data_IF_420956596205
#
_entry.id   IF_420956596205
#
_cell.length_a   1.000
_cell.length_b   1.000
_cell.length_c   1.000
_cell.angle_alpha   90.00
_cell.angle_beta   90.00
_cell.angle_gamma   90.00
#
_symmetry.space_group_name_H-M   'P 1'
#
loop_
_entity.id
_entity.type
_entity.pdbx_description
1 polymer ?
2 water ?
#
# COMPACT_ATOMS: atom_id res chain seq x y z
N UNK A 5 -1.59 24.75 -8.69
CA UNK A 5 -2.03 24.05 -7.49
C UNK A 5 -2.04 24.96 -6.26
N UNK A 6 -2.88 24.61 -5.28
CA UNK A 6 -2.97 25.37 -4.04
C UNK A 6 -2.19 24.63 -2.95
N UNK A 7 -1.29 25.35 -2.29
CA UNK A 7 -0.30 24.70 -1.42
C UNK A 7 -0.52 25.04 0.05
N UNK A 8 -0.57 24.01 0.90
CA UNK A 8 -0.65 24.22 2.35
C UNK A 8 0.76 24.25 2.91
N UNK A 9 1.13 25.32 3.59
CA UNK A 9 2.48 25.40 4.17
C UNK A 9 2.44 25.07 5.65
N UNK A 10 3.36 24.21 6.07
CA UNK A 10 3.43 23.73 7.44
C UNK A 10 4.76 24.16 8.03
N UNK A 11 4.77 24.68 9.25
CA UNK A 11 5.99 25.30 9.76
C UNK A 11 5.90 25.55 11.25
N UNK A 12 7.07 25.72 11.88
CA UNK A 12 7.17 26.26 13.22
C UNK A 12 6.91 27.77 13.16
N UNK A 13 6.12 28.29 14.11
CA UNK A 13 5.81 29.74 14.13
C UNK A 13 7.08 30.60 14.15
N UNK A 14 8.11 30.11 14.82
CA UNK A 14 9.32 30.91 14.98
C UNK A 14 9.99 31.19 13.63
N UNK A 15 9.80 30.28 12.69
CA UNK A 15 10.36 30.46 11.36
C UNK A 15 9.57 31.49 10.55
N UNK A 16 8.33 31.76 10.97
CA UNK A 16 7.63 32.90 10.37
C UNK A 16 8.21 34.21 10.90
N UNK A 17 8.31 34.29 12.22
CA UNK A 17 8.87 35.45 12.91
C UNK A 17 10.26 35.82 12.39
N UNK A 18 11.06 34.82 12.05
CA UNK A 18 12.46 35.04 11.65
C UNK A 18 12.62 35.35 10.16
N UNK A 19 11.50 35.46 9.46
CA UNK A 19 11.46 35.64 8.00
C UNK A 19 12.23 34.53 7.26
N UNK A 20 11.96 33.28 7.64
CA UNK A 20 12.43 32.15 6.87
C UNK A 20 11.27 31.60 6.04
N UNK A 21 10.10 31.45 6.67
CA UNK A 21 8.94 30.94 5.94
C UNK A 21 8.56 31.85 4.77
N UNK A 22 8.61 33.16 4.99
CA UNK A 22 8.18 34.07 3.93
C UNK A 22 9.03 34.01 2.68
N UNK A 23 10.27 33.55 2.78
CA UNK A 23 11.12 33.46 1.59
C UNK A 23 10.51 32.49 0.57
N UNK A 24 10.05 31.34 1.04
CA UNK A 24 9.39 30.35 0.20
C UNK A 24 7.97 30.79 -0.14
N UNK A 25 7.23 31.23 0.88
CA UNK A 25 5.84 31.58 0.67
C UNK A 25 5.68 32.75 -0.30
N UNK A 26 6.54 33.75 -0.18
CA UNK A 26 6.46 34.91 -1.08
C UNK A 26 6.83 34.54 -2.51
N UNK A 27 7.75 33.58 -2.66
CA UNK A 27 8.12 33.10 -4.00
C UNK A 27 6.89 32.53 -4.71
N UNK A 28 6.14 31.70 -4.01
CA UNK A 28 4.94 31.07 -4.57
C UNK A 28 3.81 32.07 -4.77
N UNK A 29 3.52 32.88 -3.74
CA UNK A 29 2.33 33.72 -3.75
C UNK A 29 2.54 35.09 -4.43
N UNK A 30 3.72 35.66 -4.28
CA UNK A 30 3.97 36.98 -4.88
C UNK A 30 4.67 36.84 -6.23
N UNK A 31 5.85 36.22 -6.23
CA UNK A 31 6.66 36.13 -7.44
C UNK A 31 5.94 35.32 -8.52
N UNK A 32 5.30 34.23 -8.12
CA UNK A 32 4.61 33.36 -9.07
C UNK A 32 3.10 33.58 -9.06
N UNK A 33 2.64 34.44 -8.15
CA UNK A 33 1.23 34.84 -8.07
C UNK A 33 0.28 33.65 -7.92
N UNK A 34 0.69 32.66 -7.12
CA UNK A 34 -0.15 31.52 -6.81
C UNK A 34 -0.81 31.68 -5.45
N UNK A 35 -1.45 30.63 -4.95
CA UNK A 35 -2.18 30.77 -3.70
C UNK A 35 -1.74 29.74 -2.65
N UNK A 36 -1.77 30.16 -1.39
CA UNK A 36 -1.31 29.33 -0.30
C UNK A 36 -2.34 29.29 0.83
N UNK A 37 -2.20 28.29 1.69
CA UNK A 37 -2.98 28.18 2.92
C UNK A 37 -2.00 27.93 4.05
N UNK A 38 -2.40 28.18 5.30
CA UNK A 38 -1.50 28.04 6.44
C UNK A 38 -2.06 28.66 7.71
N UNK A 39 -1.56 28.21 8.87
CA UNK A 39 -2.08 28.66 10.17
C UNK A 39 -0.94 29.21 11.05
N UNK A 40 -1.08 30.45 11.53
CA UNK A 40 -0.05 31.08 12.36
C UNK A 40 -0.67 31.81 13.55
N UNK A 54 -10.10 20.00 19.19
CA UNK A 54 -11.03 19.73 18.10
C UNK A 54 -11.31 21.02 17.32
N UNK A 55 -11.18 22.16 17.99
CA UNK A 55 -11.39 23.46 17.35
C UNK A 55 -10.22 23.85 16.44
N UNK A 56 -8.99 23.76 16.97
CA UNK A 56 -7.80 24.12 16.21
C UNK A 56 -7.58 23.11 15.08
N UNK A 57 -7.93 21.86 15.33
CA UNK A 57 -7.86 20.83 14.30
C UNK A 57 -8.84 21.14 13.19
N UNK A 58 -10.04 21.57 13.58
CA UNK A 58 -11.06 22.00 12.63
C UNK A 58 -10.52 23.14 11.75
N UNK A 59 -9.82 24.09 12.37
CA UNK A 59 -9.26 25.22 11.61
C UNK A 59 -8.24 24.74 10.60
N UNK A 60 -7.35 23.86 11.04
CA UNK A 60 -6.32 23.27 10.19
C UNK A 60 -6.93 22.42 9.08
N UNK A 61 -7.87 21.56 9.45
CA UNK A 61 -8.61 20.76 8.47
C UNK A 61 -9.19 21.64 7.36
N UNK A 62 -9.78 22.77 7.76
CA UNK A 62 -10.36 23.71 6.81
C UNK A 62 -9.29 24.31 5.92
N UNK A 63 -8.12 24.55 6.51
CA UNK A 63 -6.99 25.07 5.75
C UNK A 63 -6.52 24.04 4.73
N UNK A 64 -6.55 22.77 5.11
CA UNK A 64 -6.09 21.70 4.23
C UNK A 64 -7.12 21.42 3.14
N UNK A 65 -8.40 21.68 3.44
CA UNK A 65 -9.44 21.59 2.42
C UNK A 65 -9.16 22.60 1.32
N UNK A 66 -9.37 22.18 0.08
CA UNK A 66 -9.02 22.97 -1.11
C UNK A 66 -7.52 23.24 -1.22
N UNK A 67 -6.71 22.26 -0.82
CA UNK A 67 -5.30 22.21 -1.20
C UNK A 67 -4.99 20.79 -1.69
N UNK A 68 -3.88 20.63 -2.40
CA UNK A 68 -3.53 19.32 -2.94
C UNK A 68 -2.07 18.97 -2.64
N UNK A 69 -1.32 19.97 -2.18
CA UNK A 69 0.06 19.78 -1.80
C UNK A 69 0.31 20.38 -0.42
N UNK A 70 1.00 19.62 0.42
CA UNK A 70 1.46 20.14 1.69
C UNK A 70 2.97 20.27 1.66
N UNK A 71 3.46 21.44 2.03
CA UNK A 71 4.88 21.72 1.99
C UNK A 71 5.39 22.04 3.40
N UNK A 72 6.16 21.12 3.98
CA UNK A 72 6.68 21.30 5.34
C UNK A 72 7.97 22.10 5.27
N UNK A 73 7.98 23.31 5.86
CA UNK A 73 9.17 24.14 5.81
C UNK A 73 10.01 23.88 7.05
N UNK A 74 11.18 23.29 6.86
CA UNK A 74 11.94 22.73 7.98
C UNK A 74 13.01 23.67 8.52
N UNK A 75 12.82 24.11 9.75
CA UNK A 75 13.77 24.92 10.47
C UNK A 75 14.33 24.10 11.64
N UNK A 76 14.86 24.78 12.65
CA UNK A 76 15.62 24.11 13.70
C UNK A 76 14.76 23.20 14.59
N UNK A 77 13.50 23.60 14.78
CA UNK A 77 12.64 22.97 15.78
C UNK A 77 11.33 22.42 15.21
N UNK A 78 11.18 22.46 13.89
CA UNK A 78 9.92 22.10 13.21
C UNK A 78 9.48 20.67 13.56
N UNK A 79 10.48 19.79 13.69
CA UNK A 79 10.26 18.38 13.92
C UNK A 79 9.51 18.14 15.23
N UNK A 80 9.62 19.11 16.13
CA UNK A 80 9.10 18.95 17.48
C UNK A 80 7.72 19.55 17.70
N UNK A 81 7.13 20.13 16.66
CA UNK A 81 5.93 20.92 16.81
C UNK A 81 4.66 20.08 16.65
N UNK A 82 3.83 20.08 17.69
CA UNK A 82 2.60 19.28 17.71
C UNK A 82 1.75 19.48 16.46
N UNK A 83 1.52 20.71 16.05
CA UNK A 83 0.56 20.91 14.98
C UNK A 83 1.19 20.76 13.60
N UNK A 84 2.53 20.84 13.53
CA UNK A 84 3.21 20.43 12.32
C UNK A 84 2.98 18.92 12.13
N UNK A 85 3.16 18.17 13.20
CA UNK A 85 2.95 16.72 13.15
C UNK A 85 1.53 16.40 12.72
N UNK A 86 0.57 17.14 13.25
CA UNK A 86 -0.82 16.92 12.87
C UNK A 86 -1.03 17.27 11.39
N UNK A 87 -0.51 18.42 10.96
CA UNK A 87 -0.71 18.83 9.58
C UNK A 87 -0.16 17.78 8.61
N UNK A 88 0.97 17.16 8.96
CA UNK A 88 1.54 16.13 8.14
C UNK A 88 0.66 14.87 8.14
N UNK A 89 0.25 14.43 9.32
CA UNK A 89 -0.52 13.20 9.40
C UNK A 89 -1.87 13.36 8.71
N UNK A 90 -2.51 14.52 8.92
CA UNK A 90 -3.80 14.78 8.30
C UNK A 90 -3.65 14.87 6.79
N UNK A 91 -2.51 15.41 6.34
CA UNK A 91 -2.22 15.48 4.90
C UNK A 91 -2.16 14.10 4.26
N UNK A 92 -1.59 13.12 4.96
CA UNK A 92 -1.56 11.76 4.45
C UNK A 92 -2.99 11.19 4.32
N UNK A 93 -3.78 11.33 5.38
CA UNK A 93 -5.16 10.83 5.34
C UNK A 93 -5.96 11.43 4.18
N UNK A 94 -5.72 12.70 3.87
CA UNK A 94 -6.46 13.39 2.80
C UNK A 94 -5.91 13.10 1.39
N UNK A 95 -4.71 12.53 1.32
CA UNK A 95 -4.11 12.21 0.04
C UNK A 95 -3.37 13.37 -0.62
N UNK A 96 -2.93 14.34 0.17
CA UNK A 96 -2.10 15.43 -0.37
C UNK A 96 -0.73 14.91 -0.77
N UNK A 97 -0.17 15.50 -1.82
CA UNK A 97 1.27 15.39 -2.05
C UNK A 97 1.99 16.07 -0.88
N UNK A 98 3.07 15.47 -0.40
CA UNK A 98 3.75 16.03 0.76
C UNK A 98 5.25 16.10 0.51
N UNK A 99 5.83 17.29 0.66
CA UNK A 99 7.28 17.44 0.59
C UNK A 99 7.80 18.25 1.78
N UNK A 100 9.10 18.11 2.03
CA UNK A 100 9.76 18.95 3.02
C UNK A 100 10.80 19.84 2.33
N UNK A 101 11.01 21.04 2.86
CA UNK A 101 12.04 21.97 2.33
C UNK A 101 12.78 22.58 3.51
N UNK A 102 14.09 22.30 3.64
CA UNK A 102 14.89 22.96 4.65
C UNK A 102 14.99 24.44 4.31
N UNK A 103 14.80 25.29 5.31
CA UNK A 103 14.84 26.74 5.11
C UNK A 103 15.86 27.42 6.01
N UNK A 104 16.92 26.70 6.38
CA UNK A 104 17.93 27.27 7.30
C UNK A 104 19.22 27.75 6.62
N UNK A 105 19.36 27.49 5.32
CA UNK A 105 20.62 27.70 4.62
C UNK A 105 20.79 29.10 4.06
N UNK A 106 19.73 29.90 4.12
CA UNK A 106 19.81 31.30 3.71
C UNK A 106 19.68 32.19 4.95
N UNK A 107 19.94 33.48 4.80
CA UNK A 107 19.93 34.37 5.95
C UNK A 107 18.53 34.65 6.47
N UNK A 108 18.33 34.59 7.79
CA UNK A 108 17.08 35.05 8.37
C UNK A 108 17.13 36.56 8.54
N UNK A 109 16.14 37.13 9.23
CA UNK A 109 16.06 38.59 9.30
C UNK A 109 17.16 39.18 10.18
N UNK A 110 17.81 38.34 10.99
CA UNK A 110 18.94 38.77 11.81
C UNK A 110 20.26 38.66 11.05
N UNK A 111 20.19 38.16 9.82
CA UNK A 111 21.38 38.01 8.99
C UNK A 111 22.17 36.72 9.25
N UNK A 112 21.50 35.73 9.82
CA UNK A 112 22.18 34.48 10.19
C UNK A 112 21.77 33.30 9.33
N UNK A 113 22.72 32.40 9.13
CA UNK A 113 22.51 31.10 8.50
C UNK A 113 22.66 30.06 9.60
N UNK A 114 21.88 28.98 9.51
CA UNK A 114 21.89 27.97 10.56
C UNK A 114 22.10 26.59 9.98
N UNK A 115 22.51 25.66 10.82
CA UNK A 115 22.56 24.27 10.40
C UNK A 115 21.15 23.72 10.26
N UNK A 116 20.97 22.73 9.38
CA UNK A 116 19.67 22.10 9.18
C UNK A 116 19.09 21.53 10.47
N UNK A 117 17.79 21.70 10.67
CA UNK A 117 17.10 21.04 11.76
C UNK A 117 16.84 19.59 11.41
N UNK A 118 16.41 18.80 12.41
CA UNK A 118 16.01 17.42 12.14
C UNK A 118 14.89 17.33 11.10
N UNK A 119 14.91 16.23 10.35
CA UNK A 119 13.85 15.92 9.39
C UNK A 119 12.57 15.54 10.16
N UNK A 120 11.50 16.37 10.07
CA UNK A 120 10.27 16.01 10.78
C UNK A 120 9.71 14.62 10.41
N UNK A 121 9.91 14.23 9.16
CA UNK A 121 9.49 12.88 8.75
C UNK A 121 10.18 11.72 9.50
N UNK A 122 11.31 11.97 10.16
CA UNK A 122 11.96 10.91 10.94
C UNK A 122 11.24 10.64 12.26
N UNK A 123 10.31 11.53 12.62
CA UNK A 123 9.68 11.50 13.94
C UNK A 123 8.25 11.02 13.89
N UNK A 124 7.85 10.58 12.70
CA UNK A 124 6.49 10.14 12.41
C UNK A 124 6.56 8.84 11.62
N UNK A 125 5.55 7.99 11.76
CA UNK A 125 5.56 6.71 11.09
C UNK A 125 4.21 6.03 11.05
N UNK A 126 4.11 4.96 10.27
CA UNK A 126 2.88 4.19 10.28
C UNK A 126 3.12 2.71 10.06
N UNK A 127 2.05 1.94 10.27
CA UNK A 127 2.08 0.49 10.07
C UNK A 127 0.71 0.04 9.58
N UNK A 128 0.67 -0.68 8.47
CA UNK A 128 -0.59 -1.24 7.98
C UNK A 128 -1.00 -2.45 8.80
N UNK A 129 -2.29 -2.56 9.09
CA UNK A 129 -2.81 -3.69 9.86
C UNK A 129 -2.63 -5.00 9.11
N UNK A 130 -2.75 -6.12 9.83
CA UNK A 130 -2.49 -7.42 9.22
C UNK A 130 -3.49 -7.76 8.12
N UNK A 131 -4.71 -7.23 8.22
CA UNK A 131 -5.70 -7.48 7.18
C UNK A 131 -5.65 -6.40 6.10
N UNK A 132 -4.75 -5.43 6.28
CA UNK A 132 -4.50 -4.41 5.28
C UNK A 132 -5.58 -3.36 5.14
N UNK A 133 -6.50 -3.31 6.10
CA UNK A 133 -7.67 -2.46 5.98
C UNK A 133 -7.51 -1.15 6.74
N UNK A 134 -6.54 -1.12 7.65
CA UNK A 134 -6.34 0.02 8.53
C UNK A 134 -4.89 0.45 8.56
N UNK A 135 -4.69 1.73 8.83
CA UNK A 135 -3.37 2.29 8.96
C UNK A 135 -3.16 2.83 10.36
N UNK A 136 -2.22 2.24 11.10
CA UNK A 136 -1.88 2.69 12.45
C UNK A 136 -0.78 3.74 12.42
N UNK A 137 -0.87 4.72 13.32
CA UNK A 137 -0.01 5.91 13.28
C UNK A 137 0.83 6.04 14.53
N UNK A 138 2.09 6.46 14.34
CA UNK A 138 3.06 6.56 15.42
C UNK A 138 3.89 7.85 15.35
N UNK A 139 4.33 8.32 16.52
CA UNK A 139 5.28 9.42 16.58
C UNK A 139 6.37 9.09 17.60
N UNK A 140 7.54 9.69 17.41
CA UNK A 140 8.66 9.53 18.32
C UNK A 140 8.49 10.56 19.42
N UNK A 141 8.41 10.09 20.66
CA UNK A 141 8.12 10.99 21.77
C UNK A 141 9.36 11.31 22.61
N UNK A 142 10.55 10.94 22.11
CA UNK A 142 11.78 11.34 22.75
C UNK A 142 12.68 10.17 23.11
N UNK A 143 12.06 9.09 23.57
CA UNK A 143 12.80 7.88 23.90
C UNK A 143 12.18 6.62 23.35
N UNK A 144 11.03 6.74 22.71
CA UNK A 144 10.37 5.58 22.10
C UNK A 144 9.33 6.01 21.07
N UNK A 145 8.88 5.05 20.26
CA UNK A 145 7.73 5.26 19.40
C UNK A 145 6.45 4.99 20.16
N UNK A 146 5.48 5.89 20.04
CA UNK A 146 4.19 5.71 20.68
C UNK A 146 3.09 5.92 19.66
N UNK A 147 1.96 5.27 19.88
CA UNK A 147 0.79 5.52 19.05
C UNK A 147 0.49 7.01 18.99
N UNK A 148 0.21 7.50 17.79
CA UNK A 148 -0.06 8.93 17.58
C UNK A 148 -1.45 9.27 18.14
N UNK A 149 -1.56 10.37 18.88
CA UNK A 149 -2.80 10.62 19.60
C UNK A 149 -3.70 11.68 18.97
N UNK A 150 -3.12 12.57 18.13
CA UNK A 150 -3.90 13.69 17.61
C UNK A 150 -4.67 13.37 16.33
N UNK A 151 -4.39 12.23 15.73
CA UNK A 151 -5.17 11.76 14.58
C UNK A 151 -5.41 10.26 14.70
N UNK A 152 -6.65 9.85 14.49
CA UNK A 152 -7.03 8.46 14.64
C UNK A 152 -6.51 7.61 13.50
N UNK A 153 -6.23 6.31 13.76
CA UNK A 153 -5.99 5.39 12.64
C UNK A 153 -7.20 5.39 11.71
N UNK A 154 -6.99 5.10 10.44
CA UNK A 154 -8.10 5.18 9.51
C UNK A 154 -8.13 4.03 8.52
N UNK A 155 -9.30 3.83 7.93
CA UNK A 155 -9.49 2.80 6.93
C UNK A 155 -8.81 3.21 5.63
N UNK A 156 -8.05 2.30 5.06
CA UNK A 156 -7.54 2.48 3.69
C UNK A 156 -8.49 1.68 2.79
N UNK A 157 -9.06 2.35 1.79
CA UNK A 157 -9.95 1.68 0.86
C UNK A 157 -9.14 0.96 -0.21
N UNK A 158 -7.86 1.32 -0.25
CA UNK A 158 -6.93 0.91 -1.29
C UNK A 158 -6.41 -0.52 -1.09
N UNK A 159 -5.93 -1.10 -2.18
CA UNK A 159 -5.28 -2.40 -2.12
C UNK A 159 -4.11 -2.33 -1.14
N UNK A 160 -3.94 -3.37 -0.35
CA UNK A 160 -2.81 -3.41 0.58
C UNK A 160 -2.13 -4.77 0.51
N UNK A 161 -1.11 -4.89 -0.35
CA UNK A 161 -0.47 -6.18 -0.58
C UNK A 161 0.27 -6.66 0.66
N UNK A 162 0.53 -7.96 0.75
CA UNK A 162 1.16 -8.54 1.94
C UNK A 162 2.52 -7.93 2.23
N UNK A 163 3.21 -7.52 1.18
CA UNK A 163 4.54 -6.93 1.30
C UNK A 163 4.51 -5.57 2.01
N UNK A 164 3.31 -5.00 2.17
CA UNK A 164 3.14 -3.69 2.82
C UNK A 164 2.60 -3.83 4.24
N UNK A 165 2.08 -5.00 4.59
CA UNK A 165 1.36 -5.20 5.86
C UNK A 165 2.25 -5.63 7.02
N UNK A 166 1.95 -5.08 8.20
CA UNK A 166 2.62 -5.49 9.43
C UNK A 166 4.08 -5.08 9.48
N UNK A 167 4.41 -4.00 8.77
CA UNK A 167 5.77 -3.49 8.75
C UNK A 167 5.72 -2.01 9.11
N UNK A 168 6.61 -1.59 10.00
CA UNK A 168 6.67 -0.19 10.37
C UNK A 168 7.46 0.63 9.35
N UNK A 169 6.93 1.79 8.97
CA UNK A 169 7.66 2.72 8.12
C UNK A 169 7.73 4.10 8.74
N UNK A 170 8.93 4.65 8.87
CA UNK A 170 9.08 6.08 9.16
C UNK A 170 8.68 6.87 7.93
N UNK A 171 8.11 8.06 8.13
CA UNK A 171 7.69 8.88 6.99
C UNK A 171 8.89 9.33 6.15
N UNK A 172 10.09 9.33 6.73
CA UNK A 172 11.28 9.72 5.98
C UNK A 172 11.65 8.67 4.91
N UNK A 173 11.01 7.51 4.97
CA UNK A 173 11.13 6.51 3.92
C UNK A 173 10.07 6.72 2.83
N UNK A 174 9.27 7.78 2.95
CA UNK A 174 8.13 7.96 2.06
C UNK A 174 8.13 9.31 1.35
N UNK A 175 8.36 10.38 2.10
CA UNK A 175 8.21 11.72 1.51
C UNK A 175 9.57 12.37 1.30
N UNK A 176 9.66 13.15 0.23
CA UNK A 176 10.92 13.70 -0.25
C UNK A 176 11.25 15.03 0.44
N UNK A 177 12.53 15.26 0.72
CA UNK A 177 12.96 16.51 1.35
C UNK A 177 14.00 17.22 0.48
N UNK A 178 13.81 18.52 0.29
CA UNK A 178 14.73 19.36 -0.48
C UNK A 178 15.39 20.38 0.43
N UNK A 179 16.40 21.07 -0.09
CA UNK A 179 16.92 22.26 0.56
C UNK A 179 16.78 23.45 -0.38
N UNK A 180 16.24 24.56 0.14
CA UNK A 180 15.92 25.72 -0.69
C UNK A 180 17.15 26.22 -1.45
N UNK A 181 18.30 26.20 -0.78
CA UNK A 181 19.51 26.71 -1.38
C UNK A 181 20.20 25.63 -2.21
N UNK A 182 20.41 24.46 -1.63
CA UNK A 182 21.17 23.42 -2.30
C UNK A 182 20.48 22.96 -3.60
N UNK A 183 19.15 22.92 -3.56
CA UNK A 183 18.36 22.38 -4.66
C UNK A 183 17.70 23.49 -5.50
N UNK A 184 18.08 24.74 -5.24
CA UNK A 184 17.74 25.88 -6.10
C UNK A 184 16.22 26.03 -6.22
N UNK A 185 15.57 26.23 -5.08
CA UNK A 185 14.13 26.42 -5.03
C UNK A 185 13.67 27.62 -5.83
N UNK A 186 14.53 28.62 -5.96
CA UNK A 186 14.19 29.77 -6.78
C UNK A 186 13.83 29.34 -8.20
N UNK A 187 14.60 28.41 -8.75
CA UNK A 187 14.30 27.93 -10.10
C UNK A 187 13.33 26.75 -10.12
N UNK A 188 13.33 25.96 -9.04
CA UNK A 188 12.75 24.62 -9.08
C UNK A 188 11.51 24.38 -8.22
N UNK A 189 11.14 25.32 -7.35
CA UNK A 189 10.05 25.08 -6.41
C UNK A 189 8.76 24.66 -7.12
N UNK A 190 8.43 25.34 -8.21
CA UNK A 190 7.16 25.06 -8.87
C UNK A 190 7.15 23.63 -9.43
N UNK A 191 8.33 23.11 -9.78
CA UNK A 191 8.43 21.72 -10.21
C UNK A 191 8.24 20.76 -9.02
N UNK A 192 8.68 21.15 -7.84
CA UNK A 192 8.56 20.26 -6.68
C UNK A 192 7.10 20.03 -6.28
N UNK A 193 6.24 21.03 -6.50
CA UNK A 193 4.85 20.91 -6.09
C UNK A 193 3.97 20.52 -7.25
N UNK A 194 4.58 20.28 -8.41
CA UNK A 194 3.87 19.85 -9.61
C UNK A 194 4.39 18.51 -10.09
N UNK B 4 -20.90 -20.37 9.06
CA UNK B 4 -20.16 -21.28 8.21
C UNK B 4 -18.94 -20.60 7.58
N UNK B 5 -17.79 -21.26 7.67
CA UNK B 5 -16.57 -20.77 7.04
C UNK B 5 -16.65 -21.00 5.54
N UNK B 6 -16.59 -19.92 4.76
CA UNK B 6 -16.84 -20.03 3.32
C UNK B 6 -15.55 -19.86 2.51
N UNK B 7 -15.25 -20.88 1.71
CA UNK B 7 -14.04 -20.91 0.90
C UNK B 7 -14.35 -20.80 -0.60
N UNK B 8 -13.60 -19.97 -1.31
CA UNK B 8 -13.70 -19.93 -2.77
C UNK B 8 -12.65 -20.87 -3.35
N UNK B 9 -13.09 -21.86 -4.11
CA UNK B 9 -12.16 -22.78 -4.76
C UNK B 9 -11.87 -22.34 -6.19
N UNK B 10 -10.59 -22.20 -6.50
CA UNK B 10 -10.13 -21.79 -7.82
C UNK B 10 -9.37 -22.94 -8.49
N UNK B 11 -9.75 -23.30 -9.72
CA UNK B 11 -9.21 -24.50 -10.36
C UNK B 11 -9.41 -24.46 -11.86
N UNK B 12 -8.69 -25.33 -12.55
CA UNK B 12 -8.88 -25.65 -13.96
C UNK B 12 -10.01 -26.67 -14.09
N UNK B 13 -11.00 -26.39 -14.93
CA UNK B 13 -12.19 -27.24 -14.93
C UNK B 13 -11.86 -28.67 -15.31
N UNK B 14 -10.75 -28.88 -16.04
CA UNK B 14 -10.31 -30.23 -16.38
C UNK B 14 -10.09 -31.08 -15.11
N UNK B 15 -9.65 -30.44 -14.04
CA UNK B 15 -9.46 -31.16 -12.79
C UNK B 15 -10.76 -31.49 -12.06
N UNK B 16 -11.85 -30.86 -12.47
CA UNK B 16 -13.18 -31.29 -12.03
C UNK B 16 -13.58 -32.53 -12.80
N UNK B 17 -13.46 -32.48 -14.13
CA UNK B 17 -13.76 -33.64 -14.97
C UNK B 17 -12.99 -34.87 -14.46
N UNK B 18 -11.74 -34.66 -14.04
CA UNK B 18 -10.87 -35.79 -13.68
C UNK B 18 -11.08 -36.30 -12.26
N UNK B 19 -12.02 -35.67 -11.54
CA UNK B 19 -12.27 -35.94 -10.12
C UNK B 19 -11.03 -35.76 -9.26
N UNK B 20 -10.39 -34.60 -9.40
CA UNK B 20 -9.34 -34.18 -8.50
C UNK B 20 -9.87 -33.06 -7.59
N UNK B 21 -10.54 -32.09 -8.19
CA UNK B 21 -11.09 -30.99 -7.41
C UNK B 21 -12.06 -31.51 -6.35
N UNK B 22 -12.88 -32.48 -6.74
CA UNK B 22 -13.91 -32.99 -5.81
C UNK B 22 -13.36 -33.68 -4.56
N UNK B 23 -12.16 -34.25 -4.66
CA UNK B 23 -11.57 -34.88 -3.48
C UNK B 23 -11.35 -33.85 -2.37
N UNK B 24 -10.83 -32.68 -2.72
CA UNK B 24 -10.63 -31.62 -1.74
C UNK B 24 -11.94 -30.89 -1.40
N UNK B 25 -12.69 -30.55 -2.43
CA UNK B 25 -13.94 -29.82 -2.22
C UNK B 25 -14.94 -30.63 -1.38
N UNK B 26 -15.07 -31.92 -1.64
CA UNK B 26 -15.98 -32.74 -0.84
C UNK B 26 -15.52 -32.80 0.61
N UNK B 27 -14.21 -32.91 0.82
CA UNK B 27 -13.69 -32.96 2.18
C UNK B 27 -14.13 -31.71 2.95
N UNK B 28 -14.12 -30.57 2.29
CA UNK B 28 -14.50 -29.31 2.91
C UNK B 28 -16.01 -29.22 3.14
N UNK B 29 -16.80 -29.46 2.10
CA UNK B 29 -18.22 -29.13 2.15
C UNK B 29 -19.09 -30.15 2.87
N UNK B 30 -18.61 -31.38 2.97
CA UNK B 30 -19.36 -32.39 3.71
C UNK B 30 -19.10 -32.30 5.22
N UNK B 31 -18.34 -31.28 5.66
CA UNK B 31 -18.10 -31.04 7.08
C UNK B 31 -18.91 -29.86 7.61
N UNK B 34 -18.99 -25.54 7.27
CA UNK B 34 -18.10 -25.39 6.12
C UNK B 34 -18.82 -25.48 4.78
N UNK B 35 -18.68 -24.44 3.97
CA UNK B 35 -19.26 -24.43 2.62
C UNK B 35 -18.36 -23.72 1.62
N UNK B 36 -18.67 -23.88 0.34
CA UNK B 36 -17.79 -23.43 -0.73
C UNK B 36 -18.48 -22.51 -1.74
N UNK B 37 -17.65 -21.82 -2.51
CA UNK B 37 -18.10 -21.03 -3.66
C UNK B 37 -17.22 -21.37 -4.87
N UNK B 54 -15.79 -9.50 -18.89
CA UNK B 54 -16.46 -8.32 -18.36
C UNK B 54 -17.67 -8.69 -17.52
N UNK B 55 -18.59 -9.42 -18.14
CA UNK B 55 -19.77 -9.90 -17.43
C UNK B 55 -19.37 -11.08 -16.56
N UNK B 56 -18.46 -11.89 -17.07
CA UNK B 56 -18.01 -13.11 -16.39
C UNK B 56 -17.26 -12.77 -15.10
N UNK B 57 -16.55 -11.64 -15.13
CA UNK B 57 -15.85 -11.12 -13.97
C UNK B 57 -16.84 -10.76 -12.87
N UNK B 58 -17.92 -10.08 -13.25
CA UNK B 58 -18.97 -9.74 -12.30
C UNK B 58 -19.48 -10.98 -11.58
N UNK B 59 -19.70 -12.06 -12.34
CA UNK B 59 -20.11 -13.32 -11.76
C UNK B 59 -19.11 -13.90 -10.77
N UNK B 60 -17.83 -13.86 -11.13
CA UNK B 60 -16.77 -14.35 -10.26
C UNK B 60 -16.65 -13.49 -9.01
N UNK B 61 -16.81 -12.17 -9.19
CA UNK B 61 -16.76 -11.25 -8.06
C UNK B 61 -17.82 -11.59 -7.04
N UNK B 62 -19.02 -11.92 -7.53
CA UNK B 62 -20.13 -12.31 -6.68
C UNK B 62 -19.82 -13.58 -5.91
N UNK B 63 -19.14 -14.51 -6.56
CA UNK B 63 -18.72 -15.75 -5.92
C UNK B 63 -17.69 -15.46 -4.84
N UNK B 64 -16.73 -14.59 -5.16
CA UNK B 64 -15.69 -14.20 -4.23
C UNK B 64 -16.23 -13.42 -3.04
N UNK B 65 -17.33 -12.70 -3.25
CA UNK B 65 -17.98 -11.99 -2.16
C UNK B 65 -18.55 -13.01 -1.17
N UNK B 66 -18.54 -12.65 0.10
CA UNK B 66 -18.98 -13.52 1.18
C UNK B 66 -18.15 -14.81 1.30
N UNK B 67 -16.92 -14.77 0.79
CA UNK B 67 -15.92 -15.79 1.15
C UNK B 67 -14.76 -15.08 1.81
N UNK B 68 -13.94 -15.81 2.55
CA UNK B 68 -12.85 -15.20 3.30
C UNK B 68 -11.51 -15.79 2.93
N UNK B 69 -11.54 -16.95 2.29
CA UNK B 69 -10.35 -17.68 1.93
C UNK B 69 -10.50 -18.20 0.50
N UNK B 70 -9.48 -17.99 -0.32
CA UNK B 70 -9.43 -18.59 -1.65
C UNK B 70 -8.44 -19.75 -1.65
N UNK B 71 -8.89 -20.88 -2.17
CA UNK B 71 -8.09 -22.07 -2.20
C UNK B 71 -7.81 -22.52 -3.63
N UNK B 72 -6.60 -22.28 -4.11
CA UNK B 72 -6.24 -22.63 -5.49
C UNK B 72 -5.87 -24.10 -5.54
N UNK B 73 -6.60 -24.88 -6.32
CA UNK B 73 -6.32 -26.32 -6.39
C UNK B 73 -5.48 -26.60 -7.60
N UNK B 74 -4.22 -26.99 -7.37
CA UNK B 74 -3.21 -26.97 -8.42
C UNK B 74 -3.07 -28.33 -9.09
N UNK B 75 -3.47 -28.39 -10.37
CA UNK B 75 -3.24 -29.55 -11.21
C UNK B 75 -2.17 -29.24 -12.25
N UNK B 76 -2.18 -29.98 -13.35
CA UNK B 76 -1.09 -29.92 -14.32
C UNK B 76 -1.05 -28.60 -15.11
N UNK B 77 -2.22 -28.00 -15.33
CA UNK B 77 -2.33 -26.81 -16.19
C UNK B 77 -2.99 -25.60 -15.52
N UNK B 78 -3.25 -25.70 -14.22
CA UNK B 78 -3.86 -24.62 -13.45
C UNK B 78 -3.16 -23.24 -13.61
N UNK B 79 -1.82 -23.27 -13.55
CA UNK B 79 -1.00 -22.05 -13.72
C UNK B 79 -1.30 -21.26 -14.99
N UNK B 80 -1.80 -21.94 -16.01
CA UNK B 80 -2.01 -21.35 -17.33
C UNK B 80 -3.45 -20.87 -17.61
N UNK B 81 -4.32 -20.98 -16.62
CA UNK B 81 -5.74 -20.68 -16.84
C UNK B 81 -6.08 -19.21 -16.54
N UNK B 82 -6.68 -18.54 -17.52
CA UNK B 82 -7.02 -17.13 -17.43
C UNK B 82 -7.86 -16.82 -16.20
N UNK B 83 -8.91 -17.60 -15.97
CA UNK B 83 -9.84 -17.24 -14.91
C UNK B 83 -9.33 -17.66 -13.55
N UNK B 84 -8.43 -18.65 -13.48
CA UNK B 84 -7.73 -18.92 -12.23
C UNK B 84 -6.87 -17.71 -11.85
N UNK B 85 -6.15 -17.17 -12.83
CA UNK B 85 -5.30 -16.01 -12.57
C UNK B 85 -6.15 -14.86 -12.07
N UNK B 86 -7.32 -14.67 -12.69
CA UNK B 86 -8.21 -13.61 -12.26
C UNK B 86 -8.71 -13.82 -10.83
N UNK B 87 -9.08 -15.07 -10.52
CA UNK B 87 -9.58 -15.39 -9.20
C UNK B 87 -8.53 -15.11 -8.13
N UNK B 88 -7.27 -15.39 -8.46
CA UNK B 88 -6.18 -15.14 -7.52
C UNK B 88 -5.96 -13.63 -7.35
N UNK B 89 -5.87 -12.92 -8.47
CA UNK B 89 -5.64 -11.47 -8.42
C UNK B 89 -6.77 -10.72 -7.72
N UNK B 90 -8.02 -11.06 -8.04
CA UNK B 90 -9.17 -10.40 -7.43
C UNK B 90 -9.25 -10.71 -5.93
N UNK B 91 -8.85 -11.93 -5.55
CA UNK B 91 -8.85 -12.32 -4.14
C UNK B 91 -7.95 -11.42 -3.30
N UNK B 92 -6.83 -10.98 -3.87
CA UNK B 92 -5.95 -10.03 -3.20
C UNK B 92 -6.66 -8.70 -2.91
N UNK B 93 -7.26 -8.16 -3.96
CA UNK B 93 -8.06 -6.95 -3.88
C UNK B 93 -9.13 -7.05 -2.78
N UNK B 94 -9.86 -8.16 -2.79
CA UNK B 94 -11.02 -8.32 -1.91
C UNK B 94 -10.64 -8.77 -0.51
N UNK B 95 -9.34 -8.97 -0.29
CA UNK B 95 -8.82 -9.21 1.05
C UNK B 95 -8.87 -10.65 1.52
N UNK B 96 -9.07 -11.59 0.61
CA UNK B 96 -9.07 -13.00 0.98
C UNK B 96 -7.70 -13.51 1.36
N UNK B 97 -7.67 -14.41 2.33
CA UNK B 97 -6.50 -15.26 2.53
C UNK B 97 -6.39 -16.20 1.34
N UNK B 98 -5.18 -16.40 0.83
CA UNK B 98 -4.99 -17.22 -0.35
C UNK B 98 -3.99 -18.34 -0.08
N UNK B 99 -4.37 -19.57 -0.40
CA UNK B 99 -3.44 -20.70 -0.31
C UNK B 99 -3.55 -21.55 -1.58
N UNK B 100 -2.51 -22.33 -1.85
CA UNK B 100 -2.54 -23.31 -2.92
C UNK B 100 -2.46 -24.72 -2.37
N UNK B 101 -3.08 -25.67 -3.08
CA UNK B 101 -3.04 -27.09 -2.68
C UNK B 101 -2.85 -27.94 -3.94
N UNK B 102 -1.70 -28.59 -4.10
CA UNK B 102 -1.49 -29.50 -5.23
C UNK B 102 -2.45 -30.67 -5.10
N UNK B 103 -3.06 -31.10 -6.21
CA UNK B 103 -4.05 -32.17 -6.17
C UNK B 103 -3.70 -33.27 -7.17
N UNK B 104 -2.41 -33.45 -7.43
CA UNK B 104 -1.98 -34.44 -8.42
C UNK B 104 -1.43 -35.74 -7.82
N UNK B 105 -1.28 -35.79 -6.50
CA UNK B 105 -0.57 -36.92 -5.88
C UNK B 105 -1.46 -38.11 -5.50
N UNK B 106 -2.77 -37.99 -5.74
CA UNK B 106 -3.68 -39.10 -5.51
C UNK B 106 -4.28 -39.52 -6.85
N UNK B 107 -4.98 -40.64 -6.89
CA UNK B 107 -5.48 -41.13 -8.19
C UNK B 107 -6.66 -40.32 -8.70
N UNK B 108 -6.63 -39.93 -9.98
CA UNK B 108 -7.82 -39.38 -10.62
C UNK B 108 -8.81 -40.50 -11.00
N UNK B 109 -9.86 -40.14 -11.72
CA UNK B 109 -10.89 -41.13 -12.03
C UNK B 109 -10.41 -42.14 -13.08
N UNK B 110 -9.27 -41.86 -13.72
CA UNK B 110 -8.70 -42.84 -14.65
C UNK B 110 -7.73 -43.79 -13.95
N UNK B 111 -7.49 -43.54 -12.66
CA UNK B 111 -6.63 -44.40 -11.86
C UNK B 111 -5.17 -43.97 -11.89
N UNK B 112 -4.91 -42.76 -12.36
CA UNK B 112 -3.53 -42.29 -12.49
C UNK B 112 -3.12 -41.27 -11.44
N UNK B 113 -1.84 -41.31 -11.08
CA UNK B 113 -1.19 -40.28 -10.26
C UNK B 113 -0.26 -39.48 -11.21
N UNK B 114 -0.12 -38.18 -10.96
CA UNK B 114 0.68 -37.34 -11.86
C UNK B 114 1.76 -36.55 -11.11
N UNK B 115 2.77 -36.10 -11.85
CA UNK B 115 3.73 -35.16 -11.29
C UNK B 115 3.01 -33.82 -11.03
N UNK B 116 3.49 -33.06 -10.05
CA UNK B 116 2.92 -31.74 -9.76
C UNK B 116 2.98 -30.79 -10.94
N UNK B 117 1.92 -30.01 -11.14
CA UNK B 117 1.96 -28.91 -12.10
C UNK B 117 2.75 -27.72 -11.57
N UNK B 118 3.03 -26.74 -12.44
CA UNK B 118 3.70 -25.51 -11.99
C UNK B 118 2.90 -24.78 -10.92
N UNK B 119 3.60 -24.06 -10.05
CA UNK B 119 2.96 -23.24 -9.02
C UNK B 119 2.33 -22.03 -9.69
N UNK B 120 0.98 -21.91 -9.68
CA UNK B 120 0.37 -20.74 -10.31
C UNK B 120 0.88 -19.43 -9.78
N UNK B 121 1.24 -19.40 -8.50
CA UNK B 121 1.73 -18.17 -7.89
C UNK B 121 3.06 -17.70 -8.51
N UNK B 122 3.78 -18.61 -9.18
CA UNK B 122 5.03 -18.22 -9.86
C UNK B 122 4.78 -17.39 -11.12
N UNK B 123 3.52 -17.35 -11.59
CA UNK B 123 3.19 -16.75 -12.90
C UNK B 123 2.49 -15.39 -12.75
N UNK B 124 2.45 -14.92 -11.52
CA UNK B 124 1.72 -13.70 -11.18
C UNK B 124 2.59 -12.86 -10.26
N UNK B 125 2.44 -11.55 -10.33
CA UNK B 125 3.19 -10.68 -9.44
C UNK B 125 2.70 -9.25 -9.49
N UNK B 126 3.32 -8.40 -8.69
CA UNK B 126 2.99 -6.97 -8.68
C UNK B 126 4.23 -6.14 -8.42
N UNK B 127 4.15 -4.86 -8.77
CA UNK B 127 5.23 -3.93 -8.56
C UNK B 127 4.66 -2.53 -8.46
N UNK B 128 4.97 -1.84 -7.37
CA UNK B 128 4.63 -0.42 -7.25
C UNK B 128 5.41 0.42 -8.25
N UNK B 129 4.78 1.49 -8.72
CA UNK B 129 5.44 2.40 -9.66
C UNK B 129 6.62 3.08 -8.99
N UNK B 130 7.51 3.66 -9.79
CA UNK B 130 8.72 4.29 -9.27
C UNK B 130 8.42 5.45 -8.31
N UNK B 131 7.29 6.11 -8.49
CA UNK B 131 6.89 7.21 -7.60
C UNK B 131 5.97 6.73 -6.45
N UNK B 132 5.57 5.46 -6.49
CA UNK B 132 4.81 4.87 -5.40
C UNK B 132 3.31 5.15 -5.43
N UNK B 133 2.86 5.84 -6.46
CA UNK B 133 1.45 6.23 -6.57
C UNK B 133 0.56 5.13 -7.16
N UNK B 134 1.16 4.11 -7.76
CA UNK B 134 0.36 3.08 -8.42
C UNK B 134 0.91 1.67 -8.19
N UNK B 135 0.00 0.72 -8.01
CA UNK B 135 0.38 -0.69 -7.90
C UNK B 135 0.01 -1.36 -9.21
N UNK B 136 1.02 -1.92 -9.87
CA UNK B 136 0.81 -2.54 -11.17
C UNK B 136 0.86 -4.05 -11.00
N UNK B 137 -0.01 -4.74 -11.72
CA UNK B 137 -0.08 -6.19 -11.68
C UNK B 137 0.54 -6.79 -12.93
N UNK B 138 1.19 -7.94 -12.78
CA UNK B 138 1.92 -8.58 -13.87
C UNK B 138 1.64 -10.08 -13.93
N UNK B 139 1.74 -10.64 -15.13
CA UNK B 139 1.65 -12.09 -15.33
C UNK B 139 2.69 -12.56 -16.35
N UNK B 140 3.11 -13.82 -16.22
CA UNK B 140 4.02 -14.44 -17.16
C UNK B 140 3.24 -14.96 -18.34
N UNK B 141 3.57 -14.49 -19.54
CA UNK B 141 2.77 -14.82 -20.71
C UNK B 141 3.46 -15.82 -21.62
N UNK B 142 4.59 -16.36 -21.17
CA UNK B 142 5.26 -17.41 -21.93
C UNK B 142 6.74 -17.16 -22.12
N UNK B 143 7.09 -15.93 -22.48
CA UNK B 143 8.49 -15.58 -22.68
C UNK B 143 8.88 -14.32 -21.94
N UNK B 144 7.93 -13.73 -21.23
CA UNK B 144 8.20 -12.49 -20.50
C UNK B 144 7.07 -12.10 -19.55
N UNK B 145 7.39 -11.23 -18.62
CA UNK B 145 6.35 -10.63 -17.78
C UNK B 145 5.69 -9.52 -18.57
N UNK B 146 4.36 -9.52 -18.52
CA UNK B 146 3.56 -8.43 -19.10
C UNK B 146 2.59 -7.88 -18.07
N UNK B 147 2.20 -6.62 -18.23
CA UNK B 147 1.20 -6.07 -17.35
C UNK B 147 -0.08 -6.93 -17.46
N UNK B 148 -0.68 -7.22 -16.32
CA UNK B 148 -1.85 -8.08 -16.24
C UNK B 148 -3.04 -7.41 -16.94
N UNK B 149 -3.80 -8.15 -17.74
CA UNK B 149 -4.85 -7.53 -18.55
C UNK B 149 -6.25 -7.49 -17.93
N UNK B 150 -6.55 -8.40 -17.00
CA UNK B 150 -7.94 -8.50 -16.55
C UNK B 150 -8.28 -7.72 -15.28
N UNK B 151 -7.28 -7.04 -14.71
CA UNK B 151 -7.53 -6.04 -13.68
C UNK B 151 -6.67 -4.82 -13.94
N UNK B 152 -7.23 -3.65 -13.66
CA UNK B 152 -6.54 -2.37 -13.86
C UNK B 152 -5.49 -2.14 -12.79
N UNK B 153 -4.48 -1.30 -13.08
CA UNK B 153 -3.58 -0.83 -12.01
C UNK B 153 -4.36 -0.16 -10.90
N UNK B 154 -3.78 -0.10 -9.71
CA UNK B 154 -4.43 0.58 -8.59
C UNK B 154 -3.76 1.91 -8.34
N UNK B 155 -4.54 2.99 -8.29
CA UNK B 155 -3.96 4.26 -7.90
C UNK B 155 -4.26 4.44 -6.42
N UNK B 156 -3.23 4.37 -5.59
CA UNK B 156 -3.44 4.31 -4.15
C UNK B 156 -3.55 5.70 -3.53
N UNK B 157 -4.18 5.77 -2.37
CA UNK B 157 -4.43 7.05 -1.72
C UNK B 157 -3.24 7.49 -0.87
N UNK B 158 -2.47 6.51 -0.38
CA UNK B 158 -1.24 6.77 0.35
C UNK B 158 -0.08 6.19 -0.43
N UNK B 159 0.88 7.01 -0.87
CA UNK B 159 1.95 6.48 -1.70
C UNK B 159 2.80 5.44 -0.99
N UNK B 160 3.32 4.48 -1.77
CA UNK B 160 4.11 3.39 -1.19
C UNK B 160 5.45 3.90 -0.68
N UNK B 161 5.94 3.30 0.41
CA UNK B 161 7.30 3.60 0.88
C UNK B 161 8.37 3.30 -0.19
N UNK B 162 9.49 4.03 -0.13
CA UNK B 162 10.59 3.93 -1.10
C UNK B 162 11.06 2.50 -1.36
N UNK B 163 11.20 1.72 -0.29
CA UNK B 163 11.69 0.35 -0.43
C UNK B 163 10.83 -0.49 -1.38
N UNK B 164 9.56 -0.14 -1.54
CA UNK B 164 8.66 -0.91 -2.41
C UNK B 164 8.59 -0.38 -3.85
N UNK B 165 9.10 0.82 -4.10
CA UNK B 165 8.95 1.39 -5.45
C UNK B 165 9.87 0.68 -6.45
N UNK B 166 9.29 0.19 -7.54
CA UNK B 166 10.05 -0.53 -8.55
C UNK B 166 10.49 -1.92 -8.13
N UNK B 167 10.03 -2.38 -6.97
CA UNK B 167 10.40 -3.71 -6.47
C UNK B 167 9.39 -4.77 -6.88
N UNK B 168 9.81 -5.72 -7.69
CA UNK B 168 8.87 -6.73 -8.18
C UNK B 168 8.71 -7.88 -7.18
N UNK B 169 7.47 -8.28 -6.96
CA UNK B 169 7.14 -9.42 -6.11
C UNK B 169 6.40 -10.47 -6.92
N UNK B 170 6.90 -11.70 -6.91
CA UNK B 170 6.14 -12.84 -7.40
C UNK B 170 5.16 -13.23 -6.29
N UNK B 171 3.95 -13.65 -6.64
CA UNK B 171 3.02 -14.11 -5.61
C UNK B 171 3.55 -15.35 -4.88
N UNK B 172 4.45 -16.09 -5.50
CA UNK B 172 4.95 -17.31 -4.85
C UNK B 172 5.83 -16.99 -3.65
N UNK B 173 6.22 -15.72 -3.53
CA UNK B 173 7.00 -15.28 -2.39
C UNK B 173 6.09 -14.94 -1.21
N UNK B 174 4.79 -14.87 -1.47
CA UNK B 174 3.81 -14.31 -0.55
C UNK B 174 2.79 -15.33 -0.03
N UNK B 175 2.34 -16.24 -0.89
CA UNK B 175 1.28 -17.17 -0.52
C UNK B 175 1.78 -18.59 -0.35
N UNK B 176 1.15 -19.31 0.59
CA UNK B 176 1.61 -20.66 0.95
C UNK B 176 0.99 -21.74 0.07
N UNK B 177 1.79 -22.77 -0.26
CA UNK B 177 1.33 -23.89 -1.06
C UNK B 177 1.50 -25.20 -0.27
N UNK B 178 0.44 -26.01 -0.26
CA UNK B 178 0.44 -27.32 0.36
C UNK B 178 0.31 -28.41 -0.70
N UNK B 179 0.59 -29.67 -0.34
CA UNK B 179 0.21 -30.81 -1.16
C UNK B 179 -0.82 -31.65 -0.41
N UNK B 180 -1.94 -31.98 -1.06
CA UNK B 180 -3.01 -32.73 -0.37
C UNK B 180 -2.51 -34.01 0.30
N UNK B 181 -1.68 -34.75 -0.41
CA UNK B 181 -1.16 -36.00 0.15
C UNK B 181 -0.03 -35.80 1.17
N UNK B 182 1.02 -35.09 0.77
CA UNK B 182 2.19 -34.94 1.62
C UNK B 182 1.90 -34.19 2.93
N UNK B 183 0.95 -33.25 2.89
CA UNK B 183 0.69 -32.42 4.05
C UNK B 183 -0.58 -32.87 4.80
N UNK B 184 -1.09 -34.05 4.41
CA UNK B 184 -2.17 -34.73 5.13
C UNK B 184 -3.44 -33.87 5.20
N UNK B 185 -3.89 -33.40 4.05
CA UNK B 185 -5.09 -32.57 3.95
C UNK B 185 -6.33 -33.23 4.55
N UNK B 186 -6.39 -34.56 4.48
CA UNK B 186 -7.54 -35.30 5.01
C UNK B 186 -7.73 -35.10 6.52
N UNK B 187 -6.64 -34.75 7.20
CA UNK B 187 -6.69 -34.57 8.65
C UNK B 187 -6.38 -33.15 9.07
N UNK B 188 -5.98 -32.30 8.13
CA UNK B 188 -5.44 -31.00 8.48
C UNK B 188 -6.07 -29.82 7.75
N UNK B 189 -6.92 -30.08 6.77
CA UNK B 189 -7.47 -29.03 5.91
C UNK B 189 -8.09 -27.86 6.68
N UNK B 190 -8.85 -28.16 7.73
CA UNK B 190 -9.48 -27.11 8.55
C UNK B 190 -8.45 -26.14 9.11
N UNK B 191 -7.29 -26.68 9.48
CA UNK B 191 -6.18 -25.88 10.01
C UNK B 191 -5.57 -24.95 8.97
N UNK B 192 -5.50 -25.39 7.72
CA UNK B 192 -4.92 -24.55 6.66
C UNK B 192 -5.77 -23.34 6.34
N UNK B 193 -7.09 -23.49 6.46
CA UNK B 193 -8.01 -22.46 6.03
C UNK B 193 -8.24 -21.44 7.13
N UNK B 194 -8.39 -21.94 8.35
CA UNK B 194 -8.65 -21.09 9.50
C UNK B 194 -7.40 -20.47 10.10
#
# INVERSE_FOLDING_TARGET
>A
GHXAKRVFFSFHYQDVIDFRVNVVRNHWVTKLNQSAAGVFDASLWEDAKKTSDIALKRLINGGLNNTSVTCVLIGSQTFNRRWVRYEIMKSIEKGNKIIGIHINAFKDKYGNIKSKGPNPFDYLGYQYSSDGKQLHLYEWTGGKWEEYKDLAPYRVNQIAPESLRGKFYSLSSVYRVYDWVADDGYNKFSSWVN
>B
GHXAKRVFFSFHYQDVIDFRVNVVRNHWVTKLNQSAAGVFDASLWEDAKKTSDIALKRLINGGLNNTSVTCVLIGSQTFNRRWVRYEIMKSIEKGNKIIGIHINAFKDKYGNIKSKGPNPFDYLGYQYSSDGKQLHLYEWTGGKWEEYKDLAPYRVNQIAPESLRGKFYSLSSVYRVYDWVADDGYNKFSSWVN
#
